data_IF_168128878636
#
_entry.id   IF_168128878636
#
_cell.length_a   1.000
_cell.length_b   1.000
_cell.length_c   1.000
_cell.angle_alpha   90.00
_cell.angle_beta   90.00
_cell.angle_gamma   90.00
#
_symmetry.space_group_name_H-M   'P 1'
#
loop_
_entity.id
_entity.type
_entity.pdbx_description
1 polymer ?
#
# COMPACT_ATOMS: atom_id res chain seq x y z
N UNK A 1 -14.17 -28.21 -18.73
CA UNK A 1 -13.96 -27.65 -17.02
C UNK A 1 -13.26 -28.90 -16.43
N UNK A 2 -12.91 -30.08 -15.95
CA UNK A 2 -12.34 -30.81 -14.86
C UNK A 2 -11.04 -30.66 -15.28
N UNK A 3 -10.33 -30.69 -16.16
CA UNK A 3 -8.99 -30.78 -17.07
C UNK A 3 -8.58 -29.09 -16.61
N UNK A 4 -9.11 -27.75 -16.73
CA UNK A 4 -8.71 -26.61 -16.21
C UNK A 4 -8.51 -27.00 -15.06
N UNK A 5 -9.49 -27.23 -13.65
CA UNK A 5 -9.49 -27.22 -12.72
C UNK A 5 -8.33 -27.73 -11.56
N UNK A 6 -8.49 -29.33 -13.21
CA UNK A 6 -6.90 -30.03 -11.95
C UNK A 6 -6.09 -29.17 -12.56
N UNK A 7 -5.98 -28.78 -13.45
CA UNK A 7 -4.49 -27.93 -14.02
C UNK A 7 -4.40 -26.86 -12.64
N UNK A 8 -5.67 -25.84 -12.65
CA UNK A 8 -5.12 -25.00 -11.23
C UNK A 8 -4.82 -25.37 -9.82
N UNK A 9 -5.88 -26.62 -9.78
CA UNK A 9 -5.37 -27.01 -8.25
C UNK A 9 -4.06 -27.46 -8.62
N UNK A 10 -3.53 -27.89 -9.26
CA UNK A 10 -1.84 -28.85 -9.61
C UNK A 10 -0.73 -27.73 -9.70
N UNK A 11 -1.49 -26.07 -9.58
CA UNK A 11 -0.70 -25.14 -9.91
C UNK A 11 0.28 -24.79 -8.71
N UNK A 12 1.37 -25.06 -8.91
CA UNK A 12 2.22 -24.25 -7.91
C UNK A 12 2.19 -22.79 -7.83
N UNK A 13 1.07 -22.58 -6.49
CA UNK A 13 0.34 -21.00 -6.40
C UNK A 13 1.54 -20.13 -6.08
N UNK A 14 2.96 -20.79 -5.58
CA UNK A 14 4.02 -19.36 -5.35
C UNK A 14 4.82 -19.01 -6.43
N UNK A 15 4.99 -20.25 -7.82
CA UNK A 15 5.31 -19.59 -8.97
C UNK A 15 4.36 -18.38 -9.60
N UNK A 16 3.44 -19.15 -9.55
CA UNK A 16 2.47 -18.00 -10.71
C UNK A 16 1.47 -16.99 -9.84
N UNK A 17 2.22 -17.11 -8.43
CA UNK A 17 2.03 -15.91 -7.67
C UNK A 17 3.97 -14.77 -8.12
N UNK A 18 4.88 -15.08 -7.92
CA UNK A 18 6.13 -14.69 -8.89
C UNK A 18 5.90 -14.12 -10.02
N UNK A 19 5.35 -14.97 -11.26
CA UNK A 19 5.55 -14.51 -12.48
C UNK A 19 4.19 -13.00 -12.57
N UNK A 20 3.38 -13.06 -11.98
CA UNK A 20 2.07 -12.07 -11.86
C UNK A 20 2.53 -10.81 -11.32
N UNK A 21 3.58 -10.84 -10.08
CA UNK A 21 4.25 -9.72 -9.20
C UNK A 21 5.17 -9.23 -10.06
N UNK A 22 5.48 -10.24 -10.92
CA UNK A 22 6.81 -9.43 -11.69
C UNK A 22 6.33 -8.53 -12.84
N UNK A 23 5.32 -9.27 -13.71
CA UNK A 23 4.60 -8.58 -14.67
C UNK A 23 3.63 -7.67 -14.01
N UNK A 24 2.80 -7.41 -13.16
CA UNK A 24 2.24 -6.56 -12.03
C UNK A 24 3.55 -5.09 -12.18
N UNK A 25 4.53 -5.48 -11.62
CA UNK A 25 5.71 -4.62 -10.85
C UNK A 25 6.20 -3.49 -12.12
N UNK A 26 6.34 -4.51 -13.58
CA UNK A 26 6.65 -4.10 -14.74
C UNK A 26 5.78 -3.14 -15.05
N UNK A 27 4.15 -3.52 -15.10
CA UNK A 27 3.27 -2.46 -15.75
C UNK A 27 3.04 -0.95 -15.21
N UNK A 28 3.55 -1.46 -13.74
CA UNK A 28 2.98 -0.44 -12.62
C UNK A 28 4.34 0.68 -12.60
N UNK A 29 5.68 0.39 -12.68
CA UNK A 29 6.53 0.94 -12.66
C UNK A 29 7.15 1.53 -14.03
N UNK A 30 6.92 1.06 -15.14
CA UNK A 30 6.91 1.48 -16.31
C UNK A 30 6.06 1.17 -17.36
N UNK A 31 5.10 1.18 -17.10
CA UNK A 31 3.82 1.13 -18.20
C UNK A 31 3.85 2.48 -18.64
N UNK A 32 4.41 3.65 -18.20
CA UNK A 32 4.44 4.83 -18.87
C UNK A 32 5.43 5.06 -20.12
N UNK A 33 6.38 3.94 -20.03
CA UNK A 33 7.39 3.64 -21.04
C UNK A 33 6.75 3.04 -21.88
N UNK A 34 5.44 2.91 -22.19
CA UNK A 34 4.66 1.68 -23.24
C UNK A 34 3.08 2.67 -23.20
N UNK A 35 3.52 4.03 -22.74
CA UNK A 35 1.84 5.16 -22.91
C UNK A 35 1.00 4.20 -22.03
N UNK A 36 0.88 3.35 -21.49
CA UNK A 36 -0.23 2.32 -20.63
C UNK A 36 -0.22 3.18 -19.38
N UNK A 37 -1.56 3.44 -18.85
CA UNK A 37 -2.28 4.41 -17.79
C UNK A 37 -3.01 3.24 -17.14
N UNK A 38 -3.51 2.67 -16.17
CA UNK A 38 -4.62 1.94 -15.34
C UNK A 38 -5.18 3.37 -14.27
N UNK A 39 -4.75 4.76 -14.48
CA UNK A 39 -5.48 5.16 -13.78
C UNK A 39 -4.81 5.96 -12.41
N UNK A 40 -5.29 6.83 -11.49
CA UNK A 40 -4.86 7.64 -10.50
C UNK A 40 -5.54 6.83 -9.39
N UNK A 41 -6.64 5.67 -9.35
CA UNK A 41 -7.49 5.11 -7.99
C UNK A 41 -6.79 4.07 -7.93
N UNK A 42 -6.01 3.44 -8.07
CA UNK A 42 -5.77 1.66 -7.47
C UNK A 42 -5.59 1.43 -6.45
N UNK A 43 -6.42 0.46 -6.06
CA UNK A 43 -6.16 -0.23 -5.02
C UNK A 43 -4.59 -0.88 -4.42
N UNK A 44 -3.72 -0.39 -4.78
CA UNK A 44 -2.10 -0.83 -4.64
C UNK A 44 -1.48 0.80 -4.15
N UNK A 45 -0.08 0.13 -3.84
CA UNK A 45 0.73 1.27 -3.46
C UNK A 45 1.98 1.44 -5.09
N UNK A 46 1.33 1.82 -6.10
CA UNK A 46 1.57 2.72 -7.19
C UNK A 46 2.33 4.32 -6.58
N UNK A 47 3.57 4.25 -6.91
CA UNK A 47 4.29 5.56 -6.10
C UNK A 47 3.77 6.54 -7.61
N UNK A 48 3.17 7.60 -6.90
CA UNK A 48 3.24 8.64 -8.12
C UNK A 48 4.63 9.42 -8.08
N UNK A 49 5.63 8.82 -7.70
CA UNK A 49 7.10 10.30 -7.82
C UNK A 49 7.95 8.73 -9.04
N UNK A 50 6.93 8.03 -9.07
CA UNK A 50 8.22 7.76 -10.26
C UNK A 50 7.16 8.19 -11.44
N UNK A 51 8.56 8.95 -12.60
CA UNK A 51 7.54 9.77 -13.59
C UNK A 51 7.27 8.98 -14.89
N UNK A 52 7.67 7.70 -15.08
CA UNK A 52 7.23 6.70 -15.90
C UNK A 52 6.33 5.61 -15.52
N UNK A 53 5.50 5.93 -14.38
CA UNK A 53 4.69 4.61 -13.66
C UNK A 53 3.28 4.68 -14.90
N UNK A 54 2.72 3.36 -14.83
CA UNK A 54 1.49 2.76 -15.65
C UNK A 54 0.38 3.32 -14.71
N UNK A 55 0.75 4.16 -13.27
CA UNK A 55 -1.24 4.45 -12.44
C UNK A 55 -0.77 4.71 -11.21
N UNK A 56 -1.47 5.50 -10.14
CA UNK A 56 -0.89 5.81 -9.19
C UNK A 56 -1.83 5.25 -8.12
N UNK A 57 -1.59 4.99 -7.02
CA UNK A 57 -2.37 5.15 -5.41
C UNK A 57 -3.84 6.15 -5.62
N UNK A 58 -4.69 5.11 -5.19
CA UNK A 58 -5.48 5.69 -4.61
C UNK A 58 -5.37 7.09 -3.03
N UNK A 59 -4.57 6.20 -2.41
CA UNK A 59 -4.47 7.35 -1.17
C UNK A 59 -3.60 8.49 -1.29
N UNK A 60 -3.07 8.85 -2.52
CA UNK A 60 -2.31 10.15 -3.12
C UNK A 60 -3.04 11.15 -3.55
N UNK A 61 -4.02 10.69 -4.30
CA UNK A 61 -5.70 11.64 -4.91
C UNK A 61 -6.52 12.25 -3.71
N UNK A 62 -6.64 10.79 -2.76
CA UNK A 62 -7.43 11.06 -1.33
C UNK A 62 -6.99 12.03 -0.66
N UNK A 63 -5.64 12.12 -0.27
CA UNK A 63 -5.02 13.14 0.79
C UNK A 63 -5.16 14.28 -0.14
N UNK A 64 -4.96 14.34 -0.94
CA UNK A 64 -4.49 16.10 -1.99
C UNK A 64 -6.42 16.11 -1.92
N UNK A 65 -7.62 15.47 -2.32
CA UNK A 65 -9.08 16.10 -2.52
C UNK A 65 -9.09 16.64 -0.83
N UNK A 66 -8.89 15.77 0.21
CA UNK A 66 -9.44 15.90 1.71
C UNK A 66 -8.55 17.33 1.86
N UNK A 67 -7.25 18.18 1.28
CA UNK A 67 -7.21 18.76 1.71
C UNK A 67 -8.51 20.32 1.04
N UNK A 68 -9.60 20.17 1.46
CA UNK A 68 -10.51 21.45 0.98
C UNK A 68 -11.57 21.98 2.10
N UNK A 69 -11.72 22.79 2.00
CA UNK A 69 -12.56 23.55 3.42
C UNK A 69 -13.79 22.73 3.38
N UNK A 70 -14.62 22.53 4.61
CA UNK A 70 -15.89 21.45 4.80
C UNK A 70 -16.63 22.53 3.80
N UNK A 71 -16.84 23.43 3.65
CA UNK A 71 -17.86 24.46 2.96
C UNK A 71 -17.82 23.76 1.62
N UNK A 72 -16.67 23.49 0.71
CA UNK A 72 -16.34 22.77 -0.48
C UNK A 72 -16.95 21.45 -0.46
N UNK A 73 -17.05 20.64 0.37
CA UNK A 73 -17.41 19.39 0.57
C UNK A 73 -18.34 18.79 -0.20
N UNK A 74 -19.57 19.98 -0.35
CA UNK A 74 -20.81 20.03 -0.83
C UNK A 74 -20.71 20.38 -2.17
N UNK A 75 -20.03 21.32 -2.91
CA UNK A 75 -19.39 21.52 -4.16
C UNK A 75 -19.26 20.37 -5.04
N UNK A 76 -19.04 20.81 -6.20
CA UNK A 76 -18.21 19.70 -7.30
C UNK A 76 -16.96 19.41 -6.94
N UNK A 77 -16.70 19.91 -5.97
CA UNK A 77 -15.06 18.87 -5.71
C UNK A 77 -15.64 18.00 -4.60
N UNK A 78 -16.29 17.46 -4.10
CA UNK A 78 -16.91 16.60 -3.07
C UNK A 78 -17.03 15.22 -4.32
N UNK A 79 -17.64 15.74 -4.98
CA UNK A 79 -17.90 14.80 -6.68
C UNK A 79 -16.97 14.07 -7.23
N UNK A 80 -15.87 14.45 -6.86
CA UNK A 80 -14.38 14.22 -6.97
C UNK A 80 -13.46 13.10 -6.22
N UNK A 81 -14.52 13.37 -4.79
CA UNK A 81 -13.87 12.42 -3.50
C UNK A 81 -14.81 11.26 -4.27
N UNK A 82 -16.17 11.42 -4.43
CA UNK A 82 -17.08 10.28 -3.96
C UNK A 82 -16.33 9.41 -5.45
N UNK A 83 -16.60 9.72 -6.47
CA UNK A 83 -16.07 8.86 -7.67
C UNK A 83 -14.89 8.72 -7.17
N UNK A 84 -13.85 8.65 -6.93
CA UNK A 84 -12.60 8.21 -6.60
C UNK A 84 -12.48 7.29 -5.83
N UNK A 85 -13.38 7.39 -4.73
CA UNK A 85 -13.99 6.26 -3.46
C UNK A 85 -14.80 5.20 -4.50
N UNK A 86 -15.79 5.93 -5.53
CA UNK A 86 -16.71 4.22 -6.18
C UNK A 86 -15.40 3.77 -7.27
N UNK A 87 -14.49 4.47 -7.89
CA UNK A 87 -13.66 3.87 -8.76
C UNK A 87 -12.59 2.63 -8.13
N UNK A 88 -11.91 3.15 -6.82
CA UNK A 88 -11.40 2.03 -5.81
C UNK A 88 -12.13 1.22 -5.44
N UNK A 89 -13.59 1.19 -4.95
CA UNK A 89 -14.49 0.28 -5.08
C UNK A 89 -14.93 -1.08 -5.40
N UNK A 90 -14.95 -0.39 -7.08
CA UNK A 90 -15.02 -1.12 -8.02
C UNK A 90 -13.94 -1.79 -8.51
N UNK A 91 -12.78 -1.05 -8.34
CA UNK A 91 -11.78 -1.65 -8.71
C UNK A 91 -11.37 -3.01 -6.95
N UNK A 92 -11.54 -3.12 -6.58
CA UNK A 92 -11.35 -3.51 -5.02
C UNK A 92 -12.59 -4.80 -5.01
N UNK A 93 -13.16 -4.71 -5.55
CA UNK A 93 -14.63 -5.56 -5.49
C UNK A 93 -14.62 -6.70 -6.11
N UNK A 94 -13.74 -6.60 -7.20
CA UNK A 94 -13.07 -7.57 -8.34
C UNK A 94 -12.32 -8.58 -7.64
N UNK A 95 -10.60 -7.95 -7.26
CA UNK A 95 -10.01 -8.62 -6.69
C UNK A 95 -9.56 -9.05 -5.31
N UNK A 96 -10.07 -8.15 -4.63
CA UNK A 96 -10.53 -7.84 -2.82
C UNK A 96 -8.53 -7.37 -2.31
N UNK A 97 -8.44 -8.24 -1.27
CA UNK A 97 -6.85 -8.31 -0.73
C UNK A 97 -5.88 -9.16 -1.40
N UNK A 98 -6.69 -9.29 -2.44
CA UNK A 98 -5.04 -10.22 -3.81
C UNK A 98 -4.80 -9.19 -4.51
N UNK A 99 -5.05 -7.92 -4.40
CA UNK A 99 -4.72 -6.36 -5.23
C UNK A 99 -3.33 -6.21 -4.35
N UNK A 100 -3.14 -5.76 -3.00
CA UNK A 100 -1.72 -6.75 -2.29
C UNK A 100 -0.86 -7.17 -2.46
N UNK A 101 -1.57 -8.45 -2.39
CA UNK A 101 -0.37 -9.79 -2.89
C UNK A 101 -0.07 -9.94 -4.25
N UNK A 102 -0.81 -9.27 -5.12
CA UNK A 102 -0.31 -9.86 -6.60
C UNK A 102 0.06 -8.73 -7.36
N UNK A 103 -0.82 -7.63 -7.13
CA UNK A 103 -0.25 -6.46 -8.19
C UNK A 103 0.44 -4.85 -7.31
N UNK A 104 0.62 -5.41 -5.83
CA UNK A 104 1.20 -4.34 -5.42
C UNK A 104 2.59 -4.21 -5.45
N UNK A 105 3.56 -2.94 -5.89
CA UNK A 105 4.79 -3.46 -5.95
C UNK A 105 5.41 -3.45 -4.98
N UNK A 106 5.02 -2.40 -3.82
CA UNK A 106 5.72 -2.47 -2.36
C UNK A 106 5.85 -3.63 -1.63
N UNK A 107 4.40 -4.46 -1.51
CA UNK A 107 4.17 -6.13 -1.20
C UNK A 107 4.93 -7.11 -2.09
N UNK A 108 5.57 -6.70 -3.34
CA UNK A 108 6.91 -7.36 -4.20
C UNK A 108 8.14 -7.10 -3.99
N UNK A 109 8.49 -5.91 -3.94
CA UNK A 109 9.71 -5.85 -3.26
C UNK A 109 10.08 -6.33 -1.51
N UNK A 110 8.88 -6.17 -0.88
CA UNK A 110 9.02 -6.90 0.15
C UNK A 110 9.08 -8.90 0.06
N UNK A 111 8.44 -9.32 -0.66
CA UNK A 111 8.40 -10.66 -1.08
C UNK A 111 9.87 -11.29 -2.00
N UNK A 112 10.23 -10.08 -2.35
CA UNK A 112 11.82 -10.04 -2.89
C UNK A 112 12.65 -9.91 -1.62
N UNK A 113 12.72 -9.51 -0.88
CA UNK A 113 13.75 -9.19 0.35
C UNK A 113 13.57 -10.38 1.27
N UNK A 114 12.20 -11.24 1.29
CA UNK A 114 12.38 -12.47 2.34
C UNK A 114 12.51 -13.88 1.21
N UNK A 115 12.74 -14.04 0.03
CA UNK A 115 13.09 -14.63 -0.85
C UNK A 115 14.45 -14.64 -0.81
N UNK A 116 15.05 -13.31 -0.29
CA UNK A 116 17.08 -13.42 -0.29
C UNK A 116 16.80 -13.58 0.93
N UNK A 117 16.42 -13.25 2.08
CA UNK A 117 16.51 -13.50 3.24
C UNK A 117 16.94 -15.36 3.52
N UNK A 118 15.57 -15.84 2.92
CA UNK A 118 15.19 -16.93 2.61
C UNK A 118 16.64 -18.15 2.22
N UNK A 119 17.08 -17.02 1.17
CA UNK A 119 18.55 -17.75 0.67
C UNK A 119 19.71 -17.42 1.81
N UNK A 120 19.46 -16.54 2.05
CA UNK A 120 21.08 -16.73 3.59
C UNK A 120 20.30 -17.32 4.99
N UNK A 121 18.93 -18.07 4.97
CA UNK A 121 18.76 -19.24 5.85
C UNK A 121 18.71 -18.82 7.21
N UNK A 122 18.02 -17.81 7.21
CA UNK A 122 17.57 -16.75 8.21
C UNK A 122 16.21 -17.06 8.55
N UNK A 123 15.84 -17.73 9.96
CA UNK A 123 14.66 -18.24 10.45
C UNK A 123 13.48 -17.29 10.31
N UNK A 124 12.19 -17.12 10.72
CA UNK A 124 11.08 -16.14 10.75
C UNK A 124 10.61 -15.75 12.04
N UNK A 125 11.23 -14.42 11.82
CA UNK A 125 10.19 -13.93 13.46
C UNK A 125 8.77 -14.54 13.54
N UNK A 126 8.81 -14.78 14.55
CA UNK A 126 7.31 -15.09 14.88
C UNK A 126 7.04 -14.24 16.07
N UNK A 127 5.74 -13.60 15.87
CA UNK A 127 5.09 -12.89 16.68
C UNK A 127 3.99 -13.67 17.60
N UNK A 128 3.68 -13.77 18.97
CA UNK A 128 2.82 -14.21 19.72
C UNK A 128 1.44 -13.25 19.06
N UNK A 129 0.07 -14.14 19.24
CA UNK A 129 -1.23 -13.41 19.45
C UNK A 129 -1.51 -12.44 19.69
N UNK A 130 -0.76 -12.21 20.89
CA UNK A 130 -1.13 -10.84 21.64
C UNK A 130 -0.67 -9.84 20.99
N UNK A 131 1.24 -9.77 20.81
CA UNK A 131 1.41 -8.93 19.94
C UNK A 131 0.76 -8.44 18.79
N UNK A 132 0.66 -9.51 17.61
CA UNK A 132 -0.02 -9.75 16.33
C UNK A 132 -0.97 -8.79 16.71
N UNK A 133 -2.38 -9.03 17.47
CA UNK A 133 -3.83 -7.75 17.73
C UNK A 133 -3.36 -6.84 18.31
N UNK A 134 -1.98 -6.58 18.69
CA UNK A 134 -1.86 -5.28 19.08
C UNK A 134 -1.35 -4.10 17.87
N UNK A 135 -0.58 -5.04 17.23
CA UNK A 135 -0.14 -4.46 15.96
C UNK A 135 -0.92 -4.23 14.84
N UNK A 136 -1.93 -4.96 14.78
CA UNK A 136 -3.28 -4.68 13.92
C UNK A 136 -3.76 -3.17 13.85
N UNK A 137 -3.95 -2.95 15.21
CA UNK A 137 -4.47 -1.78 15.52
C UNK A 137 -3.69 -0.47 14.79
N UNK A 138 -2.58 -0.42 14.52
CA UNK A 138 -1.43 0.22 14.31
C UNK A 138 -2.23 1.15 13.20
N UNK A 139 -2.27 0.38 12.31
CA UNK A 139 -3.01 0.65 10.33
C UNK A 139 -3.93 1.36 10.56
N UNK A 140 -5.18 1.22 11.59
CA UNK A 140 -6.32 2.19 11.97
C UNK A 140 -6.02 3.47 12.48
N UNK A 141 -4.92 3.50 13.45
CA UNK A 141 -4.12 4.59 13.90
C UNK A 141 -4.07 5.67 12.52
N UNK A 142 -2.93 4.58 11.70
CA UNK A 142 -2.31 5.61 10.70
C UNK A 142 -3.88 5.90 9.67
N UNK A 143 -4.08 5.64 9.23
CA UNK A 143 -5.77 5.65 8.74
C UNK A 143 -6.56 6.55 8.99
N UNK A 144 -6.38 6.66 10.21
CA UNK A 144 -7.21 7.82 10.80
C UNK A 144 -5.99 9.11 10.83
N UNK A 145 -5.17 8.77 11.07
CA UNK A 145 -4.03 10.06 10.62
C UNK A 145 -4.04 10.72 9.67
N UNK A 146 -4.22 9.39 8.73
CA UNK A 146 -4.02 9.65 7.08
C UNK A 146 -5.40 10.78 6.65
N UNK A 147 -6.70 11.14 7.46
CA UNK A 147 -7.72 11.54 6.90
C UNK A 147 -7.72 12.62 7.53
N UNK A 148 -7.50 12.95 9.24
CA UNK A 148 -7.15 14.02 9.84
C UNK A 148 -6.20 15.25 9.57
N UNK A 149 -4.94 14.91 9.28
CA UNK A 149 -3.61 15.36 9.10
C UNK A 149 -4.25 16.44 7.95
N UNK A 150 -4.92 16.39 6.53
CA UNK A 150 -4.86 16.55 5.88
C UNK A 150 -6.53 17.53 5.93
N UNK A 151 -7.74 16.81 6.46
CA UNK A 151 -8.79 18.15 6.66
C UNK A 151 -8.69 19.16 8.01
N UNK A 152 -7.67 18.77 8.84
CA UNK A 152 -6.79 19.83 9.64
C UNK A 152 -6.02 21.13 8.74
N UNK A 153 -5.48 20.73 8.07
CA UNK A 153 -4.91 22.16 7.21
C UNK A 153 -5.95 23.12 7.00
N UNK A 154 -7.02 22.68 5.95
CA UNK A 154 -7.91 22.85 5.92
C UNK A 154 -8.73 23.67 6.40
N UNK A 155 -9.34 22.94 7.65
CA UNK A 155 -10.43 23.26 8.48
C UNK A 155 -9.70 23.68 9.40
N UNK A 156 -9.76 24.81 10.14
CA UNK A 156 -9.26 25.09 11.67
C UNK A 156 -10.28 24.82 12.75
N UNK A 157 -10.24 23.56 12.47
CA UNK A 157 -10.96 22.74 13.36
C UNK A 157 -9.62 22.47 15.06
N UNK A 158 -10.05 22.72 16.03
CA UNK A 158 -8.94 22.76 17.03
C UNK A 158 -8.11 23.70 17.05
N UNK A 159 -8.03 25.36 17.02
CA UNK A 159 -7.33 25.83 16.86
C UNK A 159 -5.56 25.48 16.89
N UNK A 160 -5.08 24.86 15.68
CA UNK A 160 -3.88 24.40 15.11
C UNK A 160 -3.41 25.63 14.11
N UNK A 161 -2.51 25.66 13.97
CA UNK A 161 -2.02 26.78 13.40
C UNK A 161 -1.96 26.04 11.82
N UNK A 162 -2.14 27.17 10.65
CA UNK A 162 -1.88 26.67 9.44
C UNK A 162 -0.54 26.13 9.19
N UNK A 163 -0.86 24.23 8.97
CA UNK A 163 0.23 23.78 8.58
C UNK A 163 0.59 23.90 7.44
N UNK A 164 1.97 24.13 6.90
CA UNK A 164 2.79 24.48 5.53
C UNK A 164 1.72 23.11 4.66
N UNK A 165 2.03 24.11 3.69
CA UNK A 165 1.42 23.24 2.45
C UNK A 165 1.81 21.81 2.11
N UNK A 166 3.19 21.77 2.38
CA UNK A 166 4.32 20.31 2.42
C UNK A 166 3.24 19.37 3.29
N UNK A 167 2.37 19.65 4.19
CA UNK A 167 1.64 18.22 4.65
C UNK A 167 0.42 18.33 3.50
N UNK A 168 0.19 18.51 2.22
CA UNK A 168 -0.90 17.83 1.78
C UNK A 168 -1.11 16.62 1.66
N UNK A 169 0.06 15.99 1.45
CA UNK A 169 0.18 14.31 1.39
C UNK A 169 1.15 13.44 2.77
N UNK A 170 0.68 14.17 4.04
CA UNK A 170 1.62 13.47 4.56
C UNK A 170 2.04 12.02 5.04
N UNK A 171 1.25 11.26 4.41
CA UNK A 171 1.91 9.71 4.43
C UNK A 171 2.50 9.24 3.28
N UNK A 172 2.10 9.96 1.87
CA UNK A 172 3.23 10.28 0.98
C UNK A 172 4.88 10.34 1.32
N UNK A 173 4.83 11.34 2.41
CA UNK A 173 6.24 11.41 3.00
C UNK A 173 6.75 10.39 3.73
N UNK A 174 6.34 9.78 4.78
CA UNK A 174 6.51 8.74 5.22
C UNK A 174 6.77 7.69 4.79
N UNK A 175 5.76 6.89 3.32
CA UNK A 175 5.44 5.79 2.81
C UNK A 175 6.97 5.05 2.11
N UNK A 176 7.36 4.16 2.64
CA UNK A 176 8.50 3.56 1.89
C UNK A 176 8.88 3.26 0.53
N UNK A 177 7.27 3.52 0.28
CA UNK A 177 6.95 3.46 -1.47
C UNK A 177 7.82 4.61 -2.24
N UNK A 178 7.89 5.61 -1.41
CA UNK A 178 8.31 7.24 -1.60
C UNK A 178 9.60 6.98 -2.19
N UNK A 179 10.37 6.35 -1.11
CA UNK A 179 12.44 6.17 -1.83
C UNK A 179 12.40 4.89 -2.22
N UNK A 180 11.79 3.72 -2.08
CA UNK A 180 11.86 2.28 -2.61
C UNK A 180 11.56 2.24 -3.97
N UNK A 181 10.57 2.61 -4.36
CA UNK A 181 10.11 2.28 -5.55
C UNK A 181 10.58 3.43 -6.99
N UNK A 182 11.43 4.49 -6.55
CA UNK A 182 12.14 5.37 -7.85
C UNK A 182 13.50 4.50 -7.90
N UNK A 183 14.45 4.03 -6.72
CA UNK A 183 15.69 3.43 -7.04
C UNK A 183 15.52 2.16 -7.90
N UNK A 184 14.45 1.79 -8.54
CA UNK A 184 13.93 0.54 -9.16
C UNK A 184 13.92 1.05 -11.03
N UNK A 185 13.43 2.72 -10.91
CA UNK A 185 13.28 3.58 -11.98
C UNK A 185 14.39 4.24 -12.54
N UNK A 186 15.34 3.92 -11.19
CA UNK A 186 16.71 5.05 -11.68
C UNK A 186 17.11 6.08 -11.20
N UNK A 187 15.73 6.71 -10.33
CA UNK A 187 15.82 8.17 -9.72
C UNK A 187 16.12 8.01 -8.15
N UNK A 188 17.30 8.48 -7.75
CA UNK A 188 17.54 8.40 -6.50
C UNK A 188 17.56 9.62 -5.99
N UNK A 189 16.81 10.65 -6.59
CA UNK A 189 16.40 12.32 -5.94
C UNK A 189 15.58 11.77 -4.73
N UNK A 190 14.84 10.89 -4.31
CA UNK A 190 13.74 11.05 -3.08
C UNK A 190 14.51 9.93 -2.22
N UNK A 191 15.84 9.90 -2.15
CA UNK A 191 16.66 9.29 -0.89
C UNK A 191 17.46 10.84 -0.29
N UNK A 192 17.49 11.64 -0.57
CA UNK A 192 18.26 12.86 -0.34
C UNK A 192 16.91 13.47 0.55
N UNK A 193 17.82 14.11 1.81
CA UNK A 193 17.09 14.82 3.06
C UNK A 193 17.31 15.66 2.93
N UNK A 194 15.26 16.67 2.40
CA UNK A 194 16.19 17.96 1.89
C UNK A 194 15.68 18.83 3.98
N UNK A 195 16.63 19.45 3.59
CA UNK A 195 17.16 20.63 4.27
C UNK A 195 16.32 22.33 4.15
N UNK A 196 15.25 22.15 3.43
CA UNK A 196 15.01 23.34 2.87
C UNK A 196 13.89 24.06 3.75
N UNK A 197 13.13 23.18 4.62
CA UNK A 197 12.25 23.59 5.20
C UNK A 197 12.60 22.68 6.19
N UNK A 198 12.17 23.18 8.12
CA UNK A 198 12.06 22.42 9.28
C UNK A 198 11.01 21.12 9.55
N UNK A 199 10.05 21.47 8.45
CA UNK A 199 8.70 20.70 8.57
C UNK A 199 9.05 19.47 7.05
N UNK A 200 9.93 19.73 6.03
CA UNK A 200 10.65 18.72 4.69
C UNK A 200 11.86 17.79 5.71
N UNK A 201 12.28 18.86 6.84
CA UNK A 201 13.55 17.99 7.14
C UNK A 201 12.76 16.83 7.85
N UNK A 202 11.88 17.38 8.79
CA UNK A 202 11.23 16.37 9.82
C UNK A 202 11.04 15.15 9.33
N UNK A 203 9.43 15.78 8.15
CA UNK A 203 9.05 14.40 7.12
C UNK A 203 9.95 13.39 6.55
N UNK A 204 10.98 13.99 5.99
CA UNK A 204 11.57 13.13 4.79
C UNK A 204 12.56 12.31 6.17
N UNK A 205 13.16 12.86 6.91
CA UNK A 205 13.85 11.91 7.96
C UNK A 205 13.05 11.07 8.87
N UNK A 206 11.98 11.29 8.80
CA UNK A 206 10.78 10.58 9.32
C UNK A 206 10.40 9.36 8.37
N UNK A 207 10.33 9.88 7.57
CA UNK A 207 10.46 8.85 5.81
C UNK A 207 11.93 8.02 5.82
N UNK A 208 12.89 8.24 5.83
CA UNK A 208 13.98 7.54 5.91
C UNK A 208 13.90 6.34 7.01
N UNK A 209 13.57 6.66 7.89
CA UNK A 209 13.42 5.72 9.25
C UNK A 209 12.75 4.59 8.57
N UNK A 210 11.47 5.18 8.59
CA UNK A 210 10.58 4.51 7.82
C UNK A 210 10.50 3.28 7.08
N UNK A 211 11.73 3.71 6.13
CA UNK A 211 12.47 3.32 5.29
C UNK A 211 13.20 1.65 5.74
N UNK A 212 13.96 2.51 6.67
CA UNK A 212 14.91 1.62 7.26
C UNK A 212 13.93 0.70 7.71
N UNK A 213 12.84 0.81 8.97
CA UNK A 213 12.23 -0.27 9.30
C UNK A 213 11.55 -0.78 8.46
N UNK A 214 11.11 -0.65 7.25
CA UNK A 214 10.71 -1.42 6.26
C UNK A 214 11.29 -2.46 5.22
N UNK A 215 12.65 -1.75 5.25
CA UNK A 215 13.43 -2.85 4.73
C UNK A 215 14.20 -4.07 5.42
N UNK A 216 14.38 -3.43 6.93
CA UNK A 216 15.24 -4.61 8.12
C UNK A 216 13.64 -5.05 8.61
N UNK A 217 12.19 -4.84 8.58
CA UNK A 217 10.95 -5.61 9.30
C UNK A 217 10.43 -6.40 8.43
N UNK A 218 10.50 -6.14 6.52
CA UNK A 218 10.73 -7.05 5.96
C UNK A 218 11.77 -8.54 5.93
N UNK A 219 12.50 -8.16 6.23
CA UNK A 219 13.83 -8.80 6.46
C UNK A 219 13.49 -9.93 7.45
N UNK A 220 13.02 -9.43 8.33
CA UNK A 220 12.71 -10.29 9.49
C UNK A 220 11.40 -11.10 9.66
N UNK A 221 10.36 -10.43 8.74
CA UNK A 221 9.17 -10.67 8.54
C UNK A 221 8.45 -10.78 7.00
N UNK A 222 7.86 -11.29 6.55
CA UNK A 222 6.99 -11.38 5.50
C UNK A 222 6.03 -10.26 5.48
N UNK A 223 6.29 -9.70 4.46
CA UNK A 223 4.88 -8.66 4.35
C UNK A 223 4.64 -7.50 5.56
N UNK A 224 5.50 -7.30 6.47
CA UNK A 224 5.77 -6.93 7.76
C UNK A 224 5.00 -5.46 7.04
N UNK A 225 5.68 -4.45 6.22
CA UNK A 225 4.86 -3.43 6.52
C UNK A 225 3.04 -3.25 6.17
N UNK A 226 2.41 -4.08 5.14
CA UNK A 226 1.67 -4.53 4.62
C UNK A 226 0.53 -5.10 5.93
N UNK A 227 1.17 -5.38 6.91
CA UNK A 227 0.75 -5.26 8.41
C UNK A 227 0.01 -3.61 8.55
N UNK A 228 0.89 -2.95 8.83
CA UNK A 228 0.52 -1.41 9.43
C UNK A 228 -0.34 -0.64 8.15
N UNK A 229 0.09 -0.82 6.78
CA UNK A 229 -0.50 -0.44 5.71
C UNK A 229 -1.96 0.61 5.97
N UNK A 230 -1.84 1.77 5.78
CA UNK A 230 -3.20 2.23 5.87
C UNK A 230 -4.63 1.37 4.48
N UNK A 231 -3.86 1.46 3.58
CA UNK A 231 -4.82 0.90 2.02
C UNK A 231 -5.35 -0.97 2.47
N UNK A 232 -4.47 -1.52 3.25
CA UNK A 232 -5.23 -2.51 4.05
C UNK A 232 -6.01 -2.23 5.07
N UNK A 233 -5.75 -1.41 5.92
CA UNK A 233 -6.73 -0.93 7.01
C UNK A 233 -8.36 -0.78 6.14
N UNK A 234 -7.89 0.43 4.96
CA UNK A 234 -9.14 0.71 4.33
C UNK A 234 -9.70 -0.44 3.62
N UNK A 235 -9.09 -1.63 2.69
CA UNK A 235 -9.86 -2.27 2.25
C UNK A 235 -10.33 -3.54 3.06
N UNK A 236 -9.58 -3.97 4.45
CA UNK A 236 -10.44 -4.38 5.37
C UNK A 236 -11.67 -3.75 5.65
N UNK A 237 -11.94 -2.68 5.96
CA UNK A 237 -13.29 -2.17 5.94
C UNK A 237 -14.54 -2.69 5.24
N UNK A 238 -13.99 -2.55 3.70
CA UNK A 238 -14.96 -2.85 2.63
C UNK A 238 -14.53 -4.27 2.65
N UNK A 239 -13.71 -4.82 2.79
CA UNK A 239 -13.77 -6.73 2.49
C UNK A 239 -14.81 -7.34 2.34
N UNK A 240 -15.86 -7.27 3.37
CA UNK A 240 -17.45 -7.83 3.34
C UNK A 240 -17.77 -8.07 1.85
N UNK A 241 -17.64 -7.08 1.16
CA UNK A 241 -18.69 -6.41 0.03
C UNK A 241 -18.08 -7.30 -1.25
N UNK A 242 -16.69 -7.91 -1.52
CA UNK A 242 -16.02 -8.08 -2.41
C UNK A 242 -16.37 -9.81 -2.80
N UNK A 243 -16.29 -9.77 -4.07
CA UNK A 243 -16.96 -11.10 -4.72
C UNK A 243 -15.67 -12.63 -4.66
N UNK A 244 -14.46 -11.95 -4.94
CA UNK A 244 -13.51 -12.92 -4.99
C UNK A 244 -12.89 -13.17 -2.99
N UNK A 245 -13.44 -14.40 -2.38
CA UNK A 245 -12.69 -14.44 -1.25
C UNK A 245 -12.58 -15.93 -0.95
N UNK A 246 -11.52 -15.85 -0.35
CA UNK A 246 -10.84 -17.18 0.42
C UNK A 246 -11.58 -17.69 1.43
N UNK A 247 -12.53 -18.91 0.98
CA UNK A 247 -13.30 -19.70 2.44
C UNK A 247 -12.50 -20.61 2.60
N UNK A 248 -12.09 -20.82 3.90
CA UNK A 248 -11.32 -21.94 4.57
C UNK A 248 -12.61 -22.98 4.71
N UNK A 249 -12.16 -23.86 4.40
CA UNK A 249 -13.53 -25.23 4.90
C UNK A 249 -12.65 -26.03 6.02
N UNK A 250 -12.92 -25.79 7.00
CA UNK A 250 -12.21 -26.16 8.01
C UNK A 250 -12.48 -28.05 8.11
N UNK A 251 -12.96 -29.06 7.79
CA UNK A 251 -13.34 -29.89 7.30
C UNK A 251 -12.25 -30.74 6.56
N UNK A 252 -11.71 -29.74 5.01
CA UNK A 252 -10.70 -30.33 4.81
C UNK A 252 -9.11 -29.76 5.00
N UNK A 253 -9.21 -28.82 6.48
CA UNK A 253 -7.78 -28.47 6.72
C UNK A 253 -6.83 -29.84 7.32
N UNK A 254 -5.31 -29.53 6.16
CA UNK A 254 -4.44 -30.49 7.06
C UNK A 254 -3.78 -30.23 8.32
N UNK A 255 -4.03 -28.78 9.00
CA UNK A 255 -3.47 -28.17 9.71
C UNK A 255 -1.69 -28.34 9.28
N UNK A 256 -1.95 -27.56 7.95
CA UNK A 256 0.27 -27.69 7.68
C UNK A 256 0.57 -26.61 8.08
N UNK A 257 -0.56 -25.74 8.37
CA UNK A 257 0.30 -23.80 8.81
C UNK A 257 0.43 -22.91 7.67
N UNK A 258 -0.24 -23.34 6.09
CA UNK A 258 0.22 -22.28 5.53
C UNK A 258 -0.42 -21.11 5.91
N UNK A 259 -1.82 -21.71 5.56
CA UNK A 259 -2.57 -20.57 6.15
C UNK A 259 -2.80 -19.64 7.29
N UNK A 260 -1.56 -19.80 8.27
CA UNK A 260 -1.00 -18.91 9.34
C UNK A 260 0.28 -18.21 8.92
N UNK A 261 0.30 -18.33 8.07
CA UNK A 261 1.87 -17.84 7.23
C UNK A 261 1.59 -16.87 6.68
#
# INVERSE_FOLDING_TARGET
>A
MKRIRQSINNSDINRFRFYIQLAAFGLLLYGGYLAIDLGNQLPTFACPFVEKRGGSCYLFGFQHQMNIPLKSLFTGRGIGILTGLLTFLGLFILLNKSWCGFLCPVGTVQDWITKARTRCRVRYGSYSERSFRRLKKIKYILLALLILLPFGISNSIAGMPRLPHDFSTPFCMICPGRTVLPLFSGDMSQLIVDFSSKTKLVLTGLGMIVTGLFVTGAFVKKRFFCLFCPMSALQYVFSKAAILKLKKDGSRCTRCGNCYR
#
